data_IF_267494775467
#
_entry.id   IF_267494775467
#
_cell.length_a   1.000
_cell.length_b   1.000
_cell.length_c   1.000
_cell.angle_alpha   90.00
_cell.angle_beta   90.00
_cell.angle_gamma   90.00
#
_symmetry.space_group_name_H-M   'P 1'
#
loop_
_entity.id
_entity.type
_entity.pdbx_description
1 polymer ?
#
# COMPACT_ATOMS: atom_id res chain seq x y z
N UNK A 1 16.54 19.40 -32.58
CA UNK A 1 15.28 19.29 -33.53
C UNK A 1 14.44 18.68 -32.38
N UNK A 2 13.57 19.62 -31.73
CA UNK A 2 12.67 19.70 -30.47
C UNK A 2 11.46 18.58 -31.37
N UNK A 3 11.45 17.23 -30.66
CA UNK A 3 10.20 16.56 -31.46
C UNK A 3 9.24 17.03 -30.25
N UNK A 4 7.96 17.48 -30.63
CA UNK A 4 7.03 17.71 -29.45
C UNK A 4 6.68 16.49 -29.06
N UNK A 5 6.64 15.70 -28.00
CA UNK A 5 5.73 14.70 -27.57
C UNK A 5 4.64 14.74 -28.24
N UNK A 6 4.16 14.10 -29.13
CA UNK A 6 3.06 13.64 -29.81
C UNK A 6 2.39 12.27 -29.50
N UNK A 7 1.30 11.80 -28.67
CA UNK A 7 1.32 10.43 -28.51
C UNK A 7 1.35 10.43 -27.47
N UNK A 8 0.79 10.38 -25.81
CA UNK A 8 0.07 10.06 -24.85
C UNK A 8 -0.69 10.73 -24.26
N UNK A 9 -1.70 10.46 -23.84
CA UNK A 9 -3.22 10.95 -23.36
C UNK A 9 -1.99 11.75 -21.89
N UNK A 10 -1.65 12.79 -22.65
CA UNK A 10 -0.88 13.26 -21.33
C UNK A 10 -1.77 14.09 -20.17
N UNK A 11 -0.72 13.61 -18.95
CA UNK A 11 -1.09 14.42 -17.70
C UNK A 11 -0.66 15.75 -17.89
N UNK A 12 -2.00 16.49 -17.90
CA UNK A 12 -1.26 18.08 -17.49
C UNK A 12 -0.39 18.46 -16.38
N UNK A 13 -0.63 17.77 -14.78
CA UNK A 13 0.21 17.62 -14.06
C UNK A 13 2.03 17.25 -14.65
N UNK A 14 1.86 16.34 -15.10
CA UNK A 14 3.43 15.77 -15.60
C UNK A 14 3.80 16.74 -16.51
N UNK A 15 3.29 18.08 -17.75
CA UNK A 15 3.58 18.34 -18.35
C UNK A 15 3.86 19.63 -17.43
N UNK A 16 3.07 20.20 -16.45
CA UNK A 16 3.42 21.61 -15.31
C UNK A 16 5.09 20.99 -14.94
N UNK A 17 4.86 19.61 -14.05
CA UNK A 17 5.85 19.09 -13.25
C UNK A 17 7.30 19.38 -14.08
N UNK A 18 7.44 18.95 -16.35
CA UNK A 18 7.82 18.92 -16.65
C UNK A 18 8.84 19.97 -17.08
N UNK A 19 7.75 21.01 -17.28
CA UNK A 19 8.41 22.35 -17.81
C UNK A 19 8.86 23.36 -16.58
N UNK A 20 8.61 22.87 -15.40
CA UNK A 20 9.81 23.54 -14.20
C UNK A 20 10.78 22.55 -13.71
N UNK A 21 10.95 21.62 -14.48
CA UNK A 21 12.02 20.42 -13.81
C UNK A 21 13.26 21.12 -14.32
N UNK A 22 14.38 20.81 -14.03
CA UNK A 22 15.65 21.79 -14.62
C UNK A 22 16.21 20.78 -15.40
N UNK A 23 16.15 19.85 -16.00
CA UNK A 23 16.59 18.62 -16.86
C UNK A 23 15.06 18.09 -17.82
N UNK A 24 15.33 17.76 -19.54
CA UNK A 24 14.88 17.39 -19.83
C UNK A 24 14.35 16.05 -19.53
N UNK A 25 12.78 15.51 -19.66
CA UNK A 25 12.62 14.09 -18.50
C UNK A 25 12.43 13.07 -18.95
N UNK A 26 13.49 13.03 -20.32
CA UNK A 26 14.07 12.04 -20.90
C UNK A 26 15.14 12.15 -22.15
N UNK A 27 16.12 11.53 -21.85
CA UNK A 27 17.47 12.00 -22.77
C UNK A 27 17.31 10.22 -23.60
N UNK A 28 16.98 10.58 -24.92
CA UNK A 28 16.93 9.23 -25.64
C UNK A 28 18.47 9.43 -26.37
N UNK A 29 18.98 7.82 -26.89
CA UNK A 29 18.77 6.91 -26.38
C UNK A 29 18.95 6.36 -25.51
N UNK A 30 19.70 6.53 -24.63
CA UNK A 30 20.20 5.88 -23.21
C UNK A 30 19.02 5.61 -22.39
N UNK A 31 18.13 6.55 -21.81
CA UNK A 31 17.05 6.89 -20.56
C UNK A 31 15.75 5.78 -21.09
N UNK A 32 15.44 5.15 -20.78
CA UNK A 32 14.00 4.17 -21.00
C UNK A 32 12.56 4.84 -19.97
N UNK A 33 12.73 5.40 -18.97
CA UNK A 33 11.77 5.62 -17.90
C UNK A 33 12.45 7.67 -17.89
N UNK A 34 10.84 8.22 -17.79
CA UNK A 34 10.95 9.39 -17.54
C UNK A 34 11.06 9.84 -16.41
N UNK A 35 12.07 10.35 -15.55
CA UNK A 35 12.65 11.73 -14.71
C UNK A 35 12.12 13.11 -14.66
N UNK A 36 11.42 13.02 -13.42
CA UNK A 36 10.96 14.46 -13.48
C UNK A 36 11.56 15.33 -11.85
N UNK A 37 12.57 16.05 -11.81
CA UNK A 37 13.25 16.64 -11.08
C UNK A 37 12.68 17.84 -10.14
N UNK A 38 12.74 17.43 -8.72
CA UNK A 38 11.82 18.53 -8.12
C UNK A 38 13.01 19.25 -7.01
N UNK A 39 12.84 20.09 -6.22
CA UNK A 39 13.38 21.19 -5.51
C UNK A 39 13.66 20.36 -4.33
N UNK A 40 13.01 19.57 -3.68
CA UNK A 40 13.32 18.87 -2.73
C UNK A 40 12.01 18.10 -2.13
N UNK A 41 12.37 17.05 -0.88
CA UNK A 41 11.47 15.94 -0.65
C UNK A 41 9.78 16.58 -0.23
N UNK A 42 9.64 17.49 0.21
CA UNK A 42 8.15 18.50 -0.06
C UNK A 42 8.03 18.77 -1.24
N UNK A 43 8.48 19.24 -2.10
CA UNK A 43 7.91 19.57 -3.13
C UNK A 43 7.99 17.90 -4.16
N UNK A 44 8.40 17.07 -3.99
CA UNK A 44 8.02 15.55 -4.55
C UNK A 44 6.86 14.97 -4.12
N UNK A 45 6.19 15.11 -2.69
CA UNK A 45 5.17 15.04 -1.86
C UNK A 45 3.97 15.66 -2.63
N UNK A 46 3.91 17.02 -2.65
CA UNK A 46 3.66 17.57 -3.56
C UNK A 46 3.20 17.38 -5.24
N UNK A 47 4.50 16.98 -5.57
CA UNK A 47 3.94 16.85 -7.07
C UNK A 47 3.32 15.10 -7.26
N UNK A 48 3.31 14.25 -6.86
CA UNK A 48 3.06 12.79 -6.37
C UNK A 48 1.31 13.06 -6.32
N UNK A 49 1.15 14.13 -5.24
CA UNK A 49 -0.64 14.33 -4.40
C UNK A 49 -1.41 14.75 -5.84
N UNK A 50 -0.75 15.90 -6.60
CA UNK A 50 -1.07 16.46 -7.75
C UNK A 50 -1.46 15.44 -8.74
N UNK A 51 -0.52 14.73 -9.33
CA UNK A 51 -0.43 13.23 -9.65
C UNK A 51 -1.35 12.35 -9.57
N UNK A 52 -1.53 11.88 -8.60
CA UNK A 52 -2.65 11.08 -8.11
C UNK A 52 -4.09 11.27 -7.98
N UNK A 53 -3.83 12.63 -7.97
CA UNK A 53 -5.80 13.39 -7.68
C UNK A 53 -5.70 13.09 -9.16
N UNK A 54 -5.07 13.83 -10.39
CA UNK A 54 -5.51 13.80 -11.11
C UNK A 54 -5.45 12.51 -11.74
N UNK A 55 -4.81 11.67 -11.73
CA UNK A 55 -5.54 10.36 -12.04
C UNK A 55 -6.52 9.96 -11.74
N UNK A 56 -7.14 9.54 -10.22
CA UNK A 56 -8.32 10.06 -10.06
C UNK A 56 -9.32 10.22 -10.26
N UNK A 57 -9.16 11.56 -10.82
CA UNK A 57 -10.34 12.13 -11.73
C UNK A 57 -10.33 11.79 -13.07
N UNK A 58 -9.36 10.95 -13.37
CA UNK A 58 -9.64 10.17 -14.34
C UNK A 58 -10.02 8.42 -14.43
N UNK A 59 -9.87 8.26 -13.51
CA UNK A 59 -9.90 6.80 -13.15
C UNK A 59 -10.80 7.00 -11.99
N UNK A 60 -12.07 7.16 -11.85
CA UNK A 60 -12.98 7.36 -10.74
C UNK A 60 -13.45 5.71 -9.84
N UNK A 61 -12.97 4.51 -10.77
CA UNK A 61 -13.43 3.67 -9.76
C UNK A 61 -11.66 2.64 -10.42
N UNK A 62 -10.53 3.09 -10.19
CA UNK A 62 -9.12 2.61 -10.78
C UNK A 62 -8.97 1.90 -9.05
N UNK A 63 -7.70 1.31 -9.02
CA UNK A 63 -7.56 0.46 -8.44
C UNK A 63 -5.90 0.92 -8.15
N UNK A 64 -5.86 1.26 -6.79
CA UNK A 64 -4.96 1.89 -6.30
C UNK A 64 -4.07 1.20 -5.08
N UNK A 65 -2.55 1.35 -5.05
CA UNK A 65 -2.00 0.70 -3.67
C UNK A 65 -0.91 1.74 -3.45
N UNK A 66 -0.95 2.19 -2.34
CA UNK A 66 0.31 3.00 -1.86
C UNK A 66 1.03 2.41 -0.40
N UNK A 67 2.55 3.10 -0.38
CA UNK A 67 3.19 2.62 0.31
C UNK A 67 3.09 3.00 1.80
N UNK A 68 3.69 2.61 2.68
CA UNK A 68 3.67 3.10 4.05
C UNK A 68 4.93 3.82 4.39
N UNK A 69 4.94 4.29 5.89
CA UNK A 69 6.22 4.73 6.32
C UNK A 69 6.19 6.09 6.43
N UNK A 70 7.36 6.76 6.38
CA UNK A 70 8.28 7.90 6.97
C UNK A 70 7.94 8.55 5.10
N UNK A 71 8.25 7.72 4.16
CA UNK A 71 8.47 8.50 2.36
C UNK A 71 7.05 9.18 2.18
N UNK A 72 5.78 8.54 2.37
CA UNK A 72 4.59 8.80 1.53
C UNK A 72 4.02 10.58 2.79
N UNK A 73 4.87 10.69 3.56
CA UNK A 73 4.33 11.95 4.61
C UNK A 73 3.60 13.14 4.04
N UNK A 74 4.36 13.56 3.17
CA UNK A 74 4.51 15.20 2.11
C UNK A 74 2.76 14.46 1.41
N UNK A 75 3.23 13.53 0.83
CA UNK A 75 2.06 13.31 -0.10
C UNK A 75 0.74 12.95 0.48
N UNK A 76 0.65 12.04 1.43
CA UNK A 76 -0.34 12.21 2.96
C UNK A 76 -1.13 13.85 2.63
N UNK A 77 -0.26 14.02 3.10
CA UNK A 77 -0.77 15.59 4.27
C UNK A 77 -0.99 16.82 2.69
N UNK A 78 -0.30 16.46 1.69
CA UNK A 78 -0.84 17.13 0.54
C UNK A 78 -2.31 16.72 -0.32
N UNK A 79 -2.33 15.55 -0.66
CA UNK A 79 -3.59 15.05 -0.86
C UNK A 79 -4.71 15.14 -0.29
N UNK A 80 -4.57 15.19 1.55
CA UNK A 80 -5.83 15.82 2.57
C UNK A 80 -6.15 17.00 2.47
N UNK A 81 -4.84 17.80 2.17
CA UNK A 81 -5.14 19.19 2.20
C UNK A 81 -5.81 19.72 0.74
N UNK A 82 -5.71 19.23 -0.57
CA UNK A 82 -6.03 18.96 -1.69
C UNK A 82 -7.70 18.84 -1.57
N UNK A 83 -8.04 17.39 -0.60
CA UNK A 83 -9.17 17.35 -0.95
C UNK A 83 -9.91 18.10 0.19
N UNK A 84 -9.32 18.34 1.25
CA UNK A 84 -10.11 19.42 2.69
C UNK A 84 -10.28 20.70 2.09
N UNK A 85 -9.35 21.32 1.14
CA UNK A 85 -9.77 22.68 1.45
C UNK A 85 -9.85 22.94 -0.94
N UNK A 86 -10.46 22.07 -1.17
CA UNK A 86 -10.88 21.98 -2.75
C UNK A 86 -11.45 23.64 -3.14
N UNK A 87 -12.03 23.64 -2.18
CA UNK A 87 -13.24 25.35 -2.88
C UNK A 87 -11.92 26.21 -2.51
N UNK A 88 -11.23 26.06 -1.71
CA UNK A 88 -10.54 27.70 -1.43
C UNK A 88 -9.51 27.84 -2.51
N UNK A 89 -9.69 29.61 -2.61
CA UNK A 89 -8.89 30.09 -3.75
C UNK A 89 -7.50 29.48 -3.60
N UNK A 90 -6.02 29.39 -2.60
CA UNK A 90 -4.85 28.87 -2.84
C UNK A 90 -4.76 27.31 -3.54
N UNK A 91 -5.74 26.57 -3.32
CA UNK A 91 -5.89 25.08 -3.87
C UNK A 91 -6.34 25.16 -5.27
N UNK A 92 -7.33 26.04 -5.40
CA UNK A 92 -8.18 26.55 -6.74
C UNK A 92 -6.84 26.52 -7.73
N UNK A 93 -5.92 28.03 -7.20
CA UNK A 93 -5.40 28.36 -7.94
C UNK A 93 -4.06 27.30 -8.49
N UNK A 94 -3.52 26.30 -7.30
CA UNK A 94 -2.90 25.17 -7.88
C UNK A 94 -2.93 24.04 -8.70
N UNK A 95 -4.50 24.20 -8.91
CA UNK A 95 -5.22 23.19 -10.02
C UNK A 95 -5.14 23.81 -10.92
N UNK A 96 -5.51 24.93 -11.26
CA UNK A 96 -5.73 25.82 -12.53
C UNK A 96 -4.11 25.40 -12.89
N UNK A 97 -3.01 26.11 -12.29
CA UNK A 97 -2.12 25.58 -12.43
C UNK A 97 -1.43 24.41 -13.45
N UNK A 98 -2.06 23.05 -12.60
CA UNK A 98 -1.59 22.01 -12.97
C UNK A 98 -2.41 21.43 -14.10
N UNK A 99 -3.54 21.87 -14.44
CA UNK A 99 -4.60 21.82 -15.57
C UNK A 99 -5.52 21.17 -15.27
N UNK A 100 -5.82 20.90 -13.99
CA UNK A 100 -7.04 20.26 -12.96
C UNK A 100 -8.68 20.30 -13.67
N UNK A 101 -8.86 19.29 -13.70
CA UNK A 101 -10.39 19.45 -13.81
C UNK A 101 -10.92 20.20 -12.88
N UNK A 102 -12.28 21.29 -13.00
CA UNK A 102 -12.76 21.70 -11.61
C UNK A 102 -13.50 20.69 -10.83
N UNK A 103 -14.13 19.71 -11.10
CA UNK A 103 -14.75 18.87 -10.17
C UNK A 103 -13.73 18.04 -8.83
N UNK A 104 -14.01 18.39 -7.74
CA UNK A 104 -13.45 17.77 -6.73
C UNK A 104 -13.17 16.20 -6.60
N UNK A 105 -12.05 15.89 -6.48
CA UNK A 105 -11.99 14.35 -7.11
C UNK A 105 -12.71 13.73 -5.91
N UNK A 106 -13.23 12.42 -6.39
CA UNK A 106 -14.29 11.71 -5.33
C UNK A 106 -13.43 10.19 -5.28
N UNK A 107 -13.21 9.89 -4.12
CA UNK A 107 -12.09 8.78 -4.22
C UNK A 107 -12.67 7.20 -3.30
N UNK A 108 -13.55 7.96 -2.88
CA UNK A 108 -14.77 6.50 -2.28
C UNK A 108 -15.51 5.25 -3.43
N UNK A 109 -14.65 5.65 -4.39
CA UNK A 109 -15.28 4.74 -5.83
C UNK A 109 -13.58 3.93 -6.01
N UNK A 110 -12.54 4.30 -5.80
CA UNK A 110 -11.71 3.69 -5.47
C UNK A 110 -11.46 1.96 -5.21
N UNK A 111 -10.73 0.92 -5.47
CA UNK A 111 -10.08 -0.21 -5.13
C UNK A 111 -8.86 -0.08 -4.18
N UNK A 112 -9.01 -0.37 -3.09
CA UNK A 112 -7.11 -0.01 -2.25
C UNK A 112 -7.05 -1.29 -2.47
N UNK A 113 -5.88 -2.05 -2.53
CA UNK A 113 -4.78 -3.01 -2.33
C UNK A 113 -3.98 -2.43 -0.98
N UNK A 114 -3.56 -3.31 -0.22
CA UNK A 114 -2.06 -3.09 0.88
C UNK A 114 -1.49 -3.55 0.24
N UNK A 115 -0.10 -3.65 -0.21
CA UNK A 115 1.26 -3.66 -0.68
C UNK A 115 2.02 -4.89 0.17
N UNK A 116 2.10 -4.53 1.47
CA UNK A 116 3.03 -5.41 2.70
C UNK A 116 2.00 -5.28 3.86
N UNK A 117 2.75 -6.26 4.72
CA UNK A 117 2.57 -6.24 6.12
C UNK A 117 3.71 -6.72 7.01
N UNK A 118 3.91 -6.56 8.59
CA UNK A 118 4.40 -7.41 9.48
C UNK A 118 4.18 -9.07 9.75
N UNK A 119 4.56 -10.07 9.07
CA UNK A 119 3.96 -11.38 9.31
C UNK A 119 5.14 -11.86 10.96
N UNK A 120 4.01 -11.84 11.72
CA UNK A 120 2.69 -12.32 12.15
C UNK A 120 1.60 -11.38 12.85
N UNK A 121 1.83 -9.84 12.26
CA UNK A 121 1.58 -9.04 12.89
C UNK A 121 -0.15 -8.68 13.30
N UNK A 122 -0.88 -8.69 14.51
CA UNK A 122 -2.15 -8.19 14.48
C UNK A 122 -2.57 -6.69 13.96
N UNK A 123 -3.28 -7.04 13.06
CA UNK A 123 -4.06 -5.23 12.59
C UNK A 123 -4.26 -4.76 13.76
N UNK A 124 -4.89 -4.90 15.07
CA UNK A 124 -5.13 -3.97 15.90
C UNK A 124 -3.52 -3.36 16.85
N UNK A 125 -2.92 -3.69 16.09
CA UNK A 125 -1.11 -2.76 16.48
C UNK A 125 -1.15 -1.41 16.07
N UNK A 126 -0.82 -0.36 16.51
CA UNK A 126 -0.54 0.67 16.14
C UNK A 126 0.50 0.80 15.28
N UNK A 127 1.49 -0.30 14.97
CA UNK A 127 2.65 -0.21 14.12
C UNK A 127 2.76 -0.71 13.08
N UNK A 128 1.71 -1.39 12.61
CA UNK A 128 1.12 -1.87 11.41
C UNK A 128 0.65 -1.60 10.22
N UNK A 129 1.01 -2.21 9.16
CA UNK A 129 0.47 -1.79 8.15
C UNK A 129 -1.01 -1.45 7.56
N UNK A 130 -1.66 -2.32 8.15
CA UNK A 130 -3.08 -2.42 8.59
C UNK A 130 -3.89 -1.48 9.31
N UNK A 131 -2.79 -0.53 10.38
CA UNK A 131 -3.50 0.51 11.00
C UNK A 131 -3.08 1.34 10.04
N UNK A 132 -1.74 1.64 9.81
CA UNK A 132 -1.46 2.85 8.94
C UNK A 132 -2.31 3.57 7.78
N UNK A 133 -2.99 2.17 6.73
CA UNK A 133 -3.59 2.24 6.25
C UNK A 133 -5.22 2.91 6.14
N UNK A 134 -5.74 2.02 6.90
CA UNK A 134 -6.68 2.75 7.58
C UNK A 134 -6.42 3.73 7.98
N UNK A 135 -5.65 4.49 9.09
CA UNK A 135 -5.63 6.16 9.57
C UNK A 135 -5.47 7.15 8.67
N UNK A 136 -4.47 6.67 7.73
CA UNK A 136 -3.61 7.65 6.58
C UNK A 136 -4.54 7.88 5.26
N UNK A 137 -4.93 6.48 5.08
CA UNK A 137 -5.45 6.47 3.40
C UNK A 137 -6.61 6.14 3.47
N UNK A 138 -7.49 4.66 4.09
CA UNK A 138 -8.92 5.06 4.24
C UNK A 138 -9.53 5.98 4.85
N UNK A 139 -9.82 6.50 5.73
CA UNK A 139 -9.95 7.78 6.65
C UNK A 139 -9.67 9.02 5.90
N UNK A 140 -7.87 9.30 6.11
CA UNK A 140 -7.44 10.36 5.80
C UNK A 140 -8.09 11.03 4.36
N UNK A 141 -8.27 10.13 3.26
CA UNK A 141 -8.60 9.81 1.69
C UNK A 141 -9.91 10.23 1.61
N UNK A 142 -11.08 9.47 2.38
CA UNK A 142 -12.12 9.27 2.93
C UNK A 142 -12.95 8.14 1.63
N UNK A 143 -11.73 6.93 1.33
CA UNK A 143 -11.81 5.32 0.49
C UNK A 143 -12.61 4.77 1.56
N UNK A 144 -13.20 4.11 0.31
CA UNK A 144 -14.32 3.03 0.78
C UNK A 144 -13.65 2.19 1.32
N UNK A 145 -13.90 1.74 2.86
CA UNK A 145 -13.18 0.49 3.54
C UNK A 145 -14.53 -0.58 3.07
N UNK A 146 -14.75 -0.93 2.29
CA UNK A 146 -15.33 -2.38 1.46
C UNK A 146 -14.79 -2.22 0.43
N UNK A 147 -14.31 -1.19 0.06
CA UNK A 147 -14.01 -1.80 -1.70
C UNK A 147 -12.14 -1.79 -0.90
N UNK A 148 -11.99 -2.02 -0.44
CA UNK A 148 -9.86 -2.25 0.42
C UNK A 148 -9.72 -3.83 0.68
N UNK A 149 -8.82 -4.33 -0.25
CA UNK A 149 -8.45 -5.38 -0.21
C UNK A 149 -7.16 -5.20 1.24
N UNK A 150 -7.35 -5.59 2.56
CA UNK A 150 -6.36 -5.53 3.30
C UNK A 150 -5.63 -6.44 3.64
N UNK A 151 -4.50 -6.76 4.19
CA UNK A 151 -3.74 -8.14 5.45
C UNK A 151 -4.28 -8.28 6.89
N UNK A 152 -4.35 -9.40 6.54
CA UNK A 152 -4.38 -10.24 8.28
C UNK A 152 -3.78 -11.12 9.24
N UNK A 153 -2.59 -10.73 9.03
CA UNK A 153 -1.32 -11.40 9.48
C UNK A 153 -1.71 -12.53 10.32
N UNK A 154 -2.66 -11.71 11.19
CA UNK A 154 -2.90 -12.92 12.76
C UNK A 154 -3.52 -13.65 12.47
N UNK A 155 -4.28 -14.52 11.10
CA UNK A 155 -5.17 -15.36 10.51
C UNK A 155 -3.81 -16.32 9.54
N UNK A 156 -3.62 -15.63 8.81
CA UNK A 156 -2.92 -16.25 7.81
C UNK A 156 -2.09 -17.75 8.09
N UNK A 157 -2.39 -18.54 7.91
CA UNK A 157 -1.90 -20.11 8.56
C UNK A 157 -2.87 -21.11 9.52
N UNK A 158 -3.79 -19.99 10.41
CA UNK A 158 -4.40 -20.87 11.08
C UNK A 158 -5.33 -21.48 10.93
N UNK A 159 -6.32 -20.93 9.79
CA UNK A 159 -7.82 -21.31 9.04
C UNK A 159 -7.50 -23.05 8.66
N UNK A 160 -6.51 -23.42 7.77
CA UNK A 160 -6.30 -24.94 7.64
C UNK A 160 -6.25 -26.09 8.64
N UNK A 161 -6.78 -25.29 9.78
CA UNK A 161 -6.92 -26.16 10.74
C UNK A 161 -8.17 -26.87 10.57
N UNK A 162 -9.17 -26.51 10.67
CA UNK A 162 -10.42 -26.56 10.47
C UNK A 162 -11.03 -28.08 9.31
N UNK A 163 -11.63 -29.01 9.93
CA UNK A 163 -12.24 -30.06 9.51
C UNK A 163 -11.37 -31.06 9.69
N UNK A 164 -10.05 -31.43 10.17
CA UNK A 164 -9.28 -32.56 9.95
C UNK A 164 -9.19 -33.59 11.25
N UNK A 165 -9.84 -34.76 11.34
CA UNK A 165 -9.74 -35.51 12.88
C UNK A 165 -8.53 -35.88 13.25
N UNK A 166 -7.22 -34.88 12.90
CA UNK A 166 -6.21 -35.05 13.68
C UNK A 166 -5.70 -33.25 13.65
N UNK A 167 -4.79 -32.92 14.89
CA UNK A 167 -4.36 -31.91 15.46
C UNK A 167 -3.86 -31.12 14.40
N UNK A 168 -3.59 -29.93 14.47
CA UNK A 168 -2.72 -29.13 13.60
C UNK A 168 -1.38 -29.65 13.58
N UNK A 169 -0.55 -30.45 13.73
CA UNK A 169 0.85 -31.29 13.64
C UNK A 169 0.40 -32.67 13.16
N UNK A 170 -0.59 -33.16 13.22
CA UNK A 170 -0.87 -34.01 12.60
C UNK A 170 -1.34 -35.39 13.73
N UNK A 171 -0.88 -35.07 14.97
CA UNK A 171 -1.18 -35.59 16.29
C UNK A 171 -2.63 -36.21 16.65
N UNK A 172 -2.90 -37.15 16.87
CA UNK A 172 -4.60 -37.84 17.56
C UNK A 172 -5.17 -36.44 18.35
N UNK A 173 -6.61 -36.73 18.52
CA UNK A 173 -7.63 -35.87 18.94
C UNK A 173 -7.28 -35.03 20.65
N UNK A 174 -6.95 -35.96 21.07
CA UNK A 174 -7.17 -35.95 22.59
C UNK A 174 -5.58 -35.52 22.58
N UNK A 175 -4.49 -35.82 21.90
CA UNK A 175 -3.53 -34.85 22.22
C UNK A 175 -3.51 -33.21 21.59
N UNK A 176 -4.33 -32.58 21.20
CA UNK A 176 -4.34 -31.08 20.22
C UNK A 176 -3.66 -30.33 20.95
N UNK A 177 -3.23 -29.88 20.03
CA UNK A 177 -2.54 -28.05 20.34
C UNK A 177 -3.31 -27.55 20.70
N UNK A 178 -4.68 -26.49 21.11
CA UNK A 178 -5.34 -25.45 20.98
C UNK A 178 -4.38 -24.10 20.50
N UNK A 179 -4.99 -24.22 19.14
CA UNK A 179 -4.17 -22.86 18.52
C UNK A 179 -5.25 -22.01 17.78
N UNK A 180 -5.95 -20.93 18.67
CA UNK A 180 -6.65 -20.18 18.02
C UNK A 180 -6.22 -18.73 18.15
N UNK A 181 -5.12 -18.52 18.26
CA UNK A 181 -4.03 -17.10 18.50
C UNK A 181 -2.58 -17.49 17.56
N UNK A 182 -1.98 -16.63 17.31
CA UNK A 182 -0.97 -16.56 16.41
C UNK A 182 0.67 -16.84 17.52
N UNK A 183 0.24 -15.93 18.94
CA UNK A 183 0.92 -16.63 19.98
C UNK A 183 1.12 -17.82 20.08
N UNK A 184 0.04 -18.43 19.80
CA UNK A 184 0.29 -19.90 20.30
C UNK A 184 0.85 -20.80 19.04
N UNK A 185 0.99 -19.93 17.97
CA UNK A 185 2.33 -20.41 17.20
C UNK A 185 3.83 -19.94 17.46
N UNK A 186 3.50 -18.41 17.50
CA UNK A 186 4.60 -17.94 17.96
C UNK A 186 4.67 -17.11 19.12
N UNK A 187 5.05 -18.20 20.26
CA UNK A 187 4.62 -17.63 21.54
C UNK A 187 6.22 -16.01 22.07
N UNK A 188 6.87 -16.18 21.24
CA UNK A 188 7.71 -14.78 21.91
C UNK A 188 7.91 -14.18 20.45
N UNK A 189 7.21 -14.46 19.47
CA UNK A 189 7.02 -13.87 17.93
C UNK A 189 8.32 -13.37 17.31
N UNK A 190 9.13 -14.78 17.51
CA UNK A 190 10.05 -15.21 16.71
C UNK A 190 10.01 -15.88 15.76
N UNK A 191 9.92 -15.32 14.40
CA UNK A 191 9.19 -16.56 13.05
C UNK A 191 10.81 -17.04 12.70
N UNK A 192 10.95 -18.52 13.24
CA UNK A 192 12.49 -18.87 12.43
C UNK A 192 12.14 -19.44 11.25
N UNK A 193 12.49 -18.91 9.95
CA UNK A 193 12.53 -18.92 8.76
C UNK A 193 13.02 -20.24 8.24
N UNK A 194 14.30 -20.57 9.09
CA UNK A 194 14.51 -22.71 9.20
C UNK A 194 14.22 -23.26 8.63
N UNK A 195 12.77 -23.44 9.86
CA UNK A 195 11.94 -23.96 9.37
C UNK A 195 10.79 -24.52 8.63
N UNK A 196 11.40 -23.25 6.85
CA UNK A 196 10.83 -23.67 6.30
C UNK A 196 12.04 -25.10 4.92
N UNK A 197 12.88 -25.15 5.29
CA UNK A 197 13.62 -26.18 4.47
C UNK A 197 14.18 -27.25 5.63
N UNK A 198 14.44 -27.11 6.90
CA UNK A 198 15.01 -28.21 8.10
C UNK A 198 13.92 -28.94 8.60
N UNK A 199 13.96 -30.04 8.88
CA UNK A 199 12.97 -30.79 9.96
C UNK A 199 12.73 -30.38 11.33
N UNK A 200 11.64 -30.29 11.58
CA UNK A 200 10.96 -29.69 13.18
C UNK A 200 11.41 -30.96 13.99
N UNK A 201 12.16 -30.49 15.09
CA UNK A 201 12.68 -31.24 16.38
C UNK A 201 11.63 -31.15 17.43
N UNK A 202 10.83 -30.24 17.32
CA UNK A 202 9.31 -30.48 18.48
C UNK A 202 8.09 -30.05 17.66
N UNK A 203 7.49 -30.61 18.85
CA UNK A 203 5.57 -30.60 18.42
C UNK A 203 5.41 -28.86 18.06
N UNK A 204 5.87 -27.52 18.65
CA UNK A 204 5.67 -26.79 18.30
C UNK A 204 6.29 -26.24 16.98
N UNK A 205 7.67 -26.67 16.75
CA UNK A 205 7.92 -26.43 15.45
C UNK A 205 7.47 -27.09 14.60
N UNK A 206 6.76 -28.17 14.66
CA UNK A 206 5.95 -28.84 13.69
C UNK A 206 4.61 -28.09 13.28
N UNK A 207 4.14 -27.37 14.49
CA UNK A 207 3.10 -26.16 13.78
C UNK A 207 3.52 -25.08 13.17
N UNK A 208 4.69 -24.50 13.92
CA UNK A 208 5.43 -23.51 13.32
C UNK A 208 5.69 -23.35 11.73
N UNK A 209 6.48 -24.82 11.49
CA UNK A 209 6.94 -25.15 10.08
C UNK A 209 5.78 -24.91 9.33
N UNK A 210 4.43 -26.11 9.62
CA UNK A 210 3.21 -25.92 8.37
C UNK A 210 2.60 -24.48 8.57
N UNK A 211 2.26 -23.40 9.46
CA UNK A 211 1.71 -22.72 9.12
C UNK A 211 2.98 -21.36 8.62
N UNK A 212 4.11 -21.82 8.67
CA UNK A 212 4.99 -20.92 8.11
C UNK A 212 4.92 -21.17 6.24
N UNK A 213 4.84 -22.67 6.18
CA UNK A 213 4.85 -22.88 4.54
C UNK A 213 3.30 -22.64 4.47
N UNK A 214 2.34 -22.09 5.15
CA UNK A 214 0.74 -21.72 4.42
C UNK A 214 0.73 -20.28 3.68
N UNK A 215 1.90 -19.49 5.23
CA UNK A 215 1.94 -17.93 4.97
C UNK A 215 3.22 -17.76 3.79
N UNK A 216 4.75 -18.75 3.23
CA UNK A 216 5.56 -18.54 2.31
C UNK A 216 4.91 -19.48 1.45
N UNK A 217 4.23 -19.73 0.32
CA UNK A 217 4.17 -20.77 -0.91
C UNK A 217 5.36 -20.43 -1.38
#
# INVERSE_FOLDING_TARGET
MKRKLENSPGSSVEAHLAACSPFEPLYEPEEKIRVLVVENFPALGKAAAWRFVEWAQQSPEGVCSLPTGKTPEYFIKWVQRILRDWESAPIQEEARKMGMKPEKPKLDKLRFVQIDEFYPISPQQHNSFHYYVNEYYIKGFGLDPARALLMDCSKIGLEAAAGKGFGPTGEPQDDHLKVEHMEDVWPDGHVDLSLRTRDPSSRLERLQQRVLRQATP
#
